data_IF_164246113804
#
_entry.id   IF_164246113804
#
_cell.length_a   1.000
_cell.length_b   1.000
_cell.length_c   1.000
_cell.angle_alpha   90.00
_cell.angle_beta   90.00
_cell.angle_gamma   90.00
#
_symmetry.space_group_name_H-M   'P 1'
#
loop_
_entity.id
_entity.type
_entity.pdbx_description
1 polymer ?
#
# COMPACT_ATOMS: atom_id res chain seq x y z
N UNK A 1 7.21 -7.92 7.03
CA UNK A 1 6.61 -7.56 8.14
C UNK A 1 6.24 -6.14 8.10
N UNK A 2 4.43 -6.41 8.33
CA UNK A 2 4.00 -4.91 7.57
C UNK A 2 4.60 -3.62 8.42
N UNK A 3 5.01 -2.52 7.83
CA UNK A 3 5.58 -1.18 8.49
C UNK A 3 3.91 -0.32 9.23
N UNK A 4 3.98 -0.70 10.64
CA UNK A 4 2.40 -0.15 11.48
C UNK A 4 2.48 1.19 11.59
N UNK A 5 3.63 2.10 11.00
CA UNK A 5 4.06 3.81 11.28
C UNK A 5 3.44 4.45 9.75
N UNK A 6 3.80 3.23 8.82
CA UNK A 6 3.13 3.59 7.41
C UNK A 6 1.93 3.22 7.06
N UNK A 7 1.83 2.28 8.25
CA UNK A 7 0.31 2.17 7.91
C UNK A 7 -0.94 3.46 8.45
N UNK A 8 -0.26 3.63 9.75
CA UNK A 8 -0.75 5.16 10.07
C UNK A 8 -0.59 6.40 9.99
N UNK A 9 0.43 6.35 8.21
CA UNK A 9 0.67 7.57 7.69
C UNK A 9 1.18 8.42 8.91
N UNK A 10 2.29 8.03 10.08
CA UNK A 10 2.93 8.50 11.16
C UNK A 10 4.67 8.64 10.73
N UNK A 11 5.54 9.52 11.16
CA UNK A 11 6.78 9.22 12.04
C UNK A 11 7.01 8.16 13.22
N UNK A 12 8.50 7.02 12.96
CA UNK A 12 8.42 6.58 14.37
C UNK A 12 8.72 7.43 15.62
N UNK A 13 8.82 8.08 15.55
CA UNK A 13 9.14 9.37 16.72
C UNK A 13 7.69 10.00 17.01
N UNK A 14 6.46 9.91 16.36
CA UNK A 14 5.39 10.13 16.82
C UNK A 14 4.73 9.83 18.08
N UNK A 15 4.20 10.95 18.87
CA UNK A 15 3.83 10.69 20.65
C UNK A 15 2.35 9.97 20.01
N UNK A 16 2.04 8.89 21.12
CA UNK A 16 0.99 8.62 21.35
C UNK A 16 -0.32 9.37 21.01
N UNK A 17 -0.83 10.43 21.07
CA UNK A 17 -1.09 11.73 20.72
C UNK A 17 -1.64 11.74 19.07
N UNK A 18 -0.44 12.14 18.58
CA UNK A 18 -0.16 11.82 17.01
C UNK A 18 -0.90 10.44 16.31
N UNK A 19 -0.39 9.72 16.98
CA UNK A 19 -1.11 8.10 16.56
C UNK A 19 -2.43 7.71 16.89
N UNK A 20 -3.20 8.26 18.01
CA UNK A 20 -4.52 8.28 18.07
C UNK A 20 -5.02 8.89 17.41
N UNK A 21 -4.76 10.41 17.08
CA UNK A 21 -5.17 11.38 15.77
C UNK A 21 -5.46 10.91 14.55
N UNK A 22 -4.13 9.98 14.41
CA UNK A 22 -3.80 9.27 13.13
C UNK A 22 -4.92 8.56 13.22
N UNK A 23 -4.88 7.72 13.96
CA UNK A 23 -5.97 6.51 13.76
C UNK A 23 -7.03 7.26 13.38
N UNK A 24 -7.84 7.74 14.47
CA UNK A 24 -9.14 8.63 14.42
C UNK A 24 -9.56 8.94 12.78
N UNK A 25 -8.77 9.90 12.76
CA UNK A 25 -8.56 10.47 10.75
C UNK A 25 -8.74 9.53 9.67
N UNK A 26 -7.87 8.95 10.15
CA UNK A 26 -8.13 7.42 8.89
C UNK A 26 -8.88 6.55 8.96
N UNK A 27 -9.45 6.23 10.08
CA UNK A 27 -11.17 5.50 10.58
C UNK A 27 -12.04 6.16 9.39
N UNK A 28 -12.55 7.64 9.40
CA UNK A 28 -13.24 8.42 9.11
C UNK A 28 -13.12 8.28 8.05
N UNK A 29 -11.95 8.94 7.19
CA UNK A 29 -11.36 8.54 5.75
C UNK A 29 -12.08 7.42 5.12
N UNK A 30 -11.94 5.91 5.56
CA UNK A 30 -12.23 5.50 4.93
C UNK A 30 -13.50 4.32 5.83
N UNK A 31 -14.22 4.90 6.39
CA UNK A 31 -15.12 4.28 6.64
C UNK A 31 -16.43 3.89 5.14
N UNK A 32 -17.41 3.51 5.70
CA UNK A 32 -18.04 2.75 4.60
C UNK A 32 -19.25 3.59 4.36
N UNK A 33 -19.70 4.29 5.49
CA UNK A 33 -21.15 5.09 5.28
C UNK A 33 -20.56 6.30 4.67
N UNK A 34 -19.04 7.07 3.90
CA UNK A 34 -18.57 7.91 3.69
C UNK A 34 -17.86 7.44 1.99
N UNK A 35 -18.25 6.34 1.56
CA UNK A 35 -18.19 5.44 0.43
C UNK A 35 -19.12 4.57 -0.41
N UNK A 36 -20.38 5.48 -0.62
CA UNK A 36 -21.46 4.99 -1.23
C UNK A 36 -20.88 3.77 -2.68
N UNK A 37 -20.74 2.83 -2.44
CA UNK A 37 -20.87 2.20 -4.01
C UNK A 37 -19.49 1.44 -4.53
N UNK A 38 -18.88 1.42 -4.46
CA UNK A 38 -17.10 1.11 -5.54
C UNK A 38 -16.23 0.60 -4.90
N UNK A 39 -15.97 0.29 -3.76
CA UNK A 39 -14.74 -0.29 -3.16
C UNK A 39 -14.80 -0.68 -1.78
N UNK A 40 -16.04 -1.41 -1.05
CA UNK A 40 -16.12 -1.52 0.02
C UNK A 40 -15.26 -2.53 0.79
N UNK A 41 -14.65 -4.04 -0.19
CA UNK A 41 -13.74 -4.50 -0.16
C UNK A 41 -12.11 -4.20 0.63
N UNK A 42 -12.11 -3.04 -0.09
CA UNK A 42 -11.04 -2.40 -0.37
C UNK A 42 -10.61 -1.39 1.56
N UNK A 43 -11.68 -0.83 1.85
CA UNK A 43 -11.63 0.19 2.95
C UNK A 43 -12.24 -0.48 3.94
N UNK A 44 -12.86 -2.02 3.58
CA UNK A 44 -12.35 -2.60 4.71
C UNK A 44 -11.25 -3.41 5.49
N UNK A 45 -10.42 -3.59 4.64
CA UNK A 45 -9.78 -4.12 4.65
C UNK A 45 -8.11 -3.29 5.19
N UNK A 46 -8.09 -1.88 4.73
CA UNK A 46 -7.94 -0.60 5.04
C UNK A 46 -7.90 -0.46 6.73
N UNK A 47 -9.00 -0.74 6.91
CA UNK A 47 -9.61 -0.08 8.23
C UNK A 47 -8.96 -1.45 9.29
N UNK A 48 -9.13 -2.41 8.62
CA UNK A 48 -8.54 -3.72 9.24
C UNK A 48 -6.80 -3.50 9.74
N UNK A 49 -6.04 -3.09 8.93
CA UNK A 49 -4.69 -2.56 8.59
C UNK A 49 -4.89 -1.65 9.41
N UNK A 50 -5.58 -0.50 10.14
CA UNK A 50 -5.59 0.39 10.77
C UNK A 50 -5.56 0.49 12.23
N UNK A 51 -5.99 -0.51 11.99
CA UNK A 51 -7.22 -0.98 13.55
C UNK A 51 -5.84 -1.85 14.35
N UNK A 52 -4.68 -2.61 13.23
CA UNK A 52 -3.99 -3.74 13.62
C UNK A 52 -2.57 -2.74 14.23
N UNK A 53 -2.57 -1.52 13.19
CA UNK A 53 -1.54 -0.87 13.39
C UNK A 53 -1.80 -0.29 15.11
N UNK A 54 -2.82 0.30 14.90
CA UNK A 54 -3.15 1.13 16.16
C UNK A 54 -3.13 0.38 17.34
N UNK A 55 -3.46 -0.92 18.00
CA UNK A 55 -3.64 -1.50 18.48
C UNK A 55 -2.37 -2.15 19.17
N UNK A 56 -0.67 -2.49 18.11
CA UNK A 56 0.13 -2.24 18.44
C UNK A 56 1.16 -0.95 18.94
N UNK A 57 0.76 -0.08 18.30
CA UNK A 57 1.54 1.39 18.31
C UNK A 57 1.21 2.06 19.64
N UNK A 58 -0.10 1.81 19.92
CA UNK A 58 -0.70 2.40 21.45
C UNK A 58 -0.27 2.12 22.53
N UNK A 59 -0.13 0.60 22.79
CA UNK A 59 0.90 -0.03 23.55
C UNK A 59 2.08 -0.23 23.72
N UNK A 60 2.56 0.69 25.07
CA UNK A 60 3.91 0.71 25.25
C UNK A 60 4.70 -0.48 25.27
N UNK A 61 4.28 -1.38 25.61
CA UNK A 61 5.14 -2.92 25.59
C UNK A 61 4.94 -3.27 24.16
N UNK A 62 3.59 -3.65 23.72
CA UNK A 62 3.28 -4.10 22.49
C UNK A 62 4.42 -3.38 21.17
N UNK A 63 4.50 -2.07 21.30
CA UNK A 63 5.49 -1.01 20.67
C UNK A 63 6.49 -1.66 20.88
N UNK A 64 6.96 -1.28 21.59
CA UNK A 64 8.80 -1.99 22.31
C UNK A 64 8.96 -2.97 21.45
N UNK A 65 8.32 -3.99 22.11
CA UNK A 65 8.35 -6.15 21.03
C UNK A 65 8.30 -5.37 19.39
N UNK A 66 7.50 -4.52 19.02
CA UNK A 66 7.54 -4.41 17.64
C UNK A 66 8.96 -3.79 16.73
N UNK A 67 8.92 -2.76 17.94
CA UNK A 67 10.17 -2.05 17.27
C UNK A 67 11.58 -2.48 17.34
N UNK A 68 11.50 -3.62 18.43
CA UNK A 68 12.99 -4.30 18.47
C UNK A 68 12.71 -5.70 17.43
N UNK A 69 11.63 -6.30 17.28
CA UNK A 69 11.42 -7.55 16.13
C UNK A 69 11.88 -6.18 14.47
N UNK A 70 11.17 -5.44 14.14
CA UNK A 70 11.70 -4.14 12.92
C UNK A 70 12.59 -3.79 12.83
N UNK A 71 13.60 -3.19 14.28
CA UNK A 71 15.23 -3.65 14.01
C UNK A 71 15.47 -5.29 13.75
N UNK A 72 15.62 -5.89 14.18
CA UNK A 72 16.11 -7.01 14.26
C UNK A 72 15.49 -7.35 12.34
N UNK A 73 14.52 -7.11 12.11
CA UNK A 73 14.05 -7.62 10.66
C UNK A 73 14.75 -6.35 9.29
N UNK A 74 15.09 -5.52 10.02
CA UNK A 74 16.14 -4.61 8.94
C UNK A 74 17.54 -4.94 8.82
N UNK A 75 18.07 -5.49 9.90
CA UNK A 75 19.11 -5.75 10.48
C UNK A 75 19.50 -7.18 9.30
N UNK A 76 18.47 -8.14 9.57
CA UNK A 76 18.72 -9.59 8.76
C UNK A 76 18.72 -9.13 7.36
N UNK A 77 17.70 -8.30 7.03
CA UNK A 77 17.85 -7.66 5.44
C UNK A 77 19.09 -7.29 5.15
N UNK A 78 19.85 -6.30 5.91
CA UNK A 78 20.57 -5.75 5.54
C UNK A 78 21.91 -6.70 5.50
N UNK A 79 22.50 -7.68 6.71
CA UNK A 79 23.29 -8.51 6.72
C UNK A 79 23.13 -9.44 5.90
N UNK A 80 22.15 -9.84 4.94
CA UNK A 80 21.76 -10.70 4.14
C UNK A 80 22.06 -10.28 2.27
N UNK A 81 21.81 -8.92 2.79
CA UNK A 81 22.26 -7.64 1.19
C UNK A 81 23.79 -7.94 0.76
N UNK A 82 24.46 -8.05 2.38
CA UNK A 82 25.94 -7.31 2.50
C UNK A 82 26.88 -8.85 2.75
N UNK A 83 26.33 -10.51 2.97
CA UNK A 83 26.78 -11.51 2.92
C UNK A 83 27.02 -11.56 1.63
N UNK A 84 26.55 -11.17 0.83
CA UNK A 84 26.87 -11.10 -0.73
C UNK A 84 28.39 -10.50 -1.79
N UNK A 85 28.64 -9.83 -0.60
CA UNK A 85 29.51 -8.86 -1.28
C UNK A 85 30.87 -8.95 -0.54
N UNK A 86 31.05 -10.01 0.60
CA UNK A 86 32.13 -10.44 1.36
C UNK A 86 33.07 -11.58 1.60
N UNK A 87 33.78 -11.71 0.62
CA UNK A 87 35.39 -12.42 0.28
C UNK A 87 36.11 -10.94 0.74
N UNK A 88 36.54 -11.29 2.10
CA UNK A 88 38.32 -10.87 2.48
C UNK A 88 37.53 -9.60 3.71
N UNK A 89 37.91 -10.36 4.56
CA UNK A 89 37.76 -9.44 6.47
C UNK A 89 38.92 -8.06 6.10
N UNK A 90 39.59 -8.60 5.94
CA UNK A 90 41.15 -7.54 6.65
C UNK A 90 41.09 -5.92 6.34
N UNK A 91 40.20 -5.31 5.26
CA UNK A 91 39.92 -3.91 4.80
C UNK A 91 38.98 -3.38 5.36
N UNK A 92 38.15 -3.63 6.35
CA UNK A 92 37.00 -3.47 6.86
C UNK A 92 37.05 -2.16 8.06
N UNK A 93 38.51 -2.19 8.99
CA UNK A 93 38.70 -1.16 9.64
C UNK A 93 39.38 0.20 9.43
N UNK A 94 39.52 0.27 8.34
CA UNK A 94 39.97 1.72 7.62
C UNK A 94 39.35 2.20 7.00
N UNK A 95 38.50 1.72 6.22
CA UNK A 95 36.78 2.49 5.69
C UNK A 95 36.33 2.95 6.65
N UNK A 96 35.94 2.27 7.35
CA UNK A 96 34.76 2.66 8.89
C UNK A 96 35.14 4.27 9.34
N UNK A 97 36.65 3.90 9.56
CA UNK A 97 37.46 5.57 10.18
C UNK A 97 37.96 6.24 9.42
N UNK A 98 37.28 6.06 7.61
CA UNK A 98 37.38 7.17 6.61
C UNK A 98 36.07 7.78 6.76
N UNK A 99 34.97 7.07 6.87
CA UNK A 99 33.61 7.55 6.67
C UNK A 99 33.29 8.40 7.72
N UNK A 100 33.48 8.66 8.58
CA UNK A 100 33.25 9.81 9.98
C UNK A 100 34.08 11.06 9.24
N UNK A 101 34.96 11.10 9.06
CA UNK A 101 35.69 12.56 8.62
C UNK A 101 34.94 12.51 6.74
N UNK A 102 34.23 12.50 6.37
CA UNK A 102 33.92 12.97 5.20
C UNK A 102 32.28 13.12 4.78
N UNK A 103 32.18 14.50 4.77
CA UNK A 103 31.16 15.54 3.87
C UNK A 103 29.66 15.13 3.44
N UNK A 104 28.99 15.19 3.47
CA UNK A 104 28.35 16.38 2.48
C UNK A 104 27.46 15.92 1.03
N UNK A 105 28.86 15.04 0.10
CA UNK A 105 28.70 15.05 -1.12
C UNK A 105 27.66 13.24 -1.39
N UNK A 106 27.74 12.65 -0.41
CA UNK A 106 27.30 11.37 -0.81
C UNK A 106 25.59 11.05 -0.35
N UNK A 107 24.93 12.50 0.24
CA UNK A 107 23.59 12.44 0.56
C UNK A 107 22.94 12.22 -0.81
N UNK A 108 23.20 13.11 -1.69
CA UNK A 108 22.43 13.25 -3.12
C UNK A 108 21.99 11.90 -3.65
N UNK A 109 23.06 11.32 -3.80
CA UNK A 109 22.88 9.51 -4.32
C UNK A 109 22.25 9.31 -3.77
N UNK A 110 21.95 8.88 -2.85
CA UNK A 110 21.55 7.86 -1.36
C UNK A 110 19.30 9.04 -2.04
N UNK A 111 19.36 10.00 -2.30
CA UNK A 111 18.37 10.41 -1.83
C UNK A 111 17.25 10.25 -3.27
N UNK A 112 18.31 9.91 -4.36
CA UNK A 112 17.79 9.87 -6.38
C UNK A 112 17.87 8.07 -5.89
N UNK A 113 18.67 7.28 -5.17
CA UNK A 113 18.16 5.90 -5.37
C UNK A 113 16.79 5.52 -4.64
N UNK A 114 16.61 6.38 -3.52
CA UNK A 114 15.34 6.24 -2.91
C UNK A 114 14.32 7.02 -3.85
N UNK A 115 14.63 8.22 -4.58
CA UNK A 115 13.21 8.67 -5.41
C UNK A 115 13.16 7.74 -6.41
N UNK A 116 13.99 6.79 -6.84
CA UNK A 116 13.92 5.69 -7.60
C UNK A 116 12.77 4.65 -7.74
N UNK A 117 13.35 4.38 -6.32
CA UNK A 117 12.65 3.06 -5.98
C UNK A 117 11.33 3.55 -5.81
N UNK A 118 10.55 4.52 -5.12
CA UNK A 118 9.60 5.05 -5.36
C UNK A 118 8.70 5.06 -6.21
N UNK A 119 9.23 5.58 -6.99
CA UNK A 119 8.94 5.92 -8.37
C UNK A 119 8.41 4.31 -9.33
N UNK A 120 9.43 3.22 -8.60
CA UNK A 120 8.91 2.24 -9.27
C UNK A 120 8.14 1.57 -9.15
N UNK A 121 7.63 1.57 -7.58
CA UNK A 121 6.72 0.93 -6.91
C UNK A 121 5.61 1.75 -6.57
N UNK A 122 5.76 3.08 -6.96
CA UNK A 122 4.15 3.68 -7.35
C UNK A 122 3.92 3.20 -8.95
N UNK A 123 4.28 3.72 -9.70
CA UNK A 123 3.47 2.80 -11.47
C UNK A 123 3.44 1.41 -11.24
N UNK A 124 4.22 0.18 -10.13
CA UNK A 124 3.36 -1.19 -10.30
C UNK A 124 2.44 -1.41 -9.81
N UNK A 125 1.87 -0.30 -8.63
CA UNK A 125 0.45 0.11 -7.95
C UNK A 125 -0.26 0.57 -8.66
N UNK A 126 -0.30 1.10 -9.64
CA UNK A 126 -1.26 1.78 -10.58
C UNK A 126 -1.57 0.77 -11.47
N UNK A 127 -0.64 0.18 -12.43
CA UNK A 127 -1.01 -1.28 -13.18
C UNK A 127 -2.40 -2.01 -13.03
N UNK A 128 -1.90 -2.56 -11.18
CA UNK A 128 -2.99 -3.44 -10.69
C UNK A 128 -4.78 -2.37 -11.56
N UNK A 129 -4.51 -1.68 -10.32
CA UNK A 129 -6.10 -0.68 -10.24
C UNK A 129 -6.51 -0.19 -11.81
N UNK A 130 -5.44 -0.14 -13.06
CA UNK A 130 -6.05 0.45 -14.33
C UNK A 130 -6.16 -0.99 -14.64
N UNK A 131 -6.08 -2.15 -14.67
CA UNK A 131 -6.37 -3.56 -15.22
C UNK A 131 -8.01 -4.02 -14.39
N UNK A 132 -8.21 -3.51 -13.71
CA UNK A 132 -9.24 -3.98 -12.80
C UNK A 132 -10.57 -2.73 -13.30
N UNK A 133 -10.38 -1.87 -13.47
CA UNK A 133 -11.06 -0.50 -13.82
C UNK A 133 -11.70 -1.23 -15.25
N UNK A 134 -10.77 -1.67 -16.23
CA UNK A 134 -11.20 -2.22 -17.71
C UNK A 134 -12.34 -3.35 -17.73
N UNK A 135 -11.94 -4.28 -16.93
CA UNK A 135 -12.93 -5.26 -16.75
C UNK A 135 -14.11 -4.86 -16.31
N UNK A 136 -14.32 -4.32 -14.94
CA UNK A 136 -15.72 -3.31 -14.55
C UNK A 136 -15.90 -2.60 -16.19
N UNK A 137 -15.46 -1.66 -16.68
CA UNK A 137 -16.16 -0.85 -17.72
C UNK A 137 -16.25 -2.11 -18.83
N UNK A 138 -15.76 -3.14 -18.76
CA UNK A 138 -16.39 -3.99 -20.19
C UNK A 138 -17.85 -4.92 -19.62
N UNK A 139 -18.14 -5.51 -18.45
CA UNK A 139 -18.81 -5.50 -17.27
C UNK A 139 -20.58 -5.19 -17.63
N UNK A 140 -19.86 -3.61 -17.25
CA UNK A 140 -21.17 -2.53 -17.53
C UNK A 140 -21.58 -2.31 -18.79
N UNK A 141 -20.49 -2.30 -19.67
CA UNK A 141 -20.89 -2.43 -21.24
C UNK A 141 -21.94 -3.51 -21.63
N UNK A 142 -21.13 -4.94 -21.29
CA UNK A 142 -22.39 -5.67 -21.50
C UNK A 142 -23.53 -5.92 -21.07
N UNK A 143 -23.39 -5.44 -19.77
CA UNK A 143 -24.98 -5.56 -19.19
C UNK A 143 -25.86 -4.11 -19.50
N UNK A 144 -25.14 -2.90 -20.34
CA UNK A 144 -26.17 -2.35 -20.57
C UNK A 144 -26.42 -3.12 -22.30
N UNK A 145 -25.42 -3.58 -23.11
CA UNK A 145 -26.10 -3.81 -24.20
C UNK A 145 -27.22 -5.35 -24.34
N UNK A 146 -27.18 -5.90 -23.32
CA UNK A 146 -28.27 -7.30 -22.99
C UNK A 146 -29.34 -6.46 -22.61
N UNK A 147 -29.56 -5.38 -21.60
CA UNK A 147 -30.54 -4.77 -21.16
C UNK A 147 -30.96 -3.76 -22.48
N UNK A 148 -30.56 -3.11 -23.21
CA UNK A 148 -30.84 -2.84 -24.98
C UNK A 148 -31.14 -3.79 -25.68
N UNK A 149 -31.04 -4.59 -25.87
CA UNK A 149 -31.46 -5.99 -26.82
C UNK A 149 -32.94 -6.26 -26.07
N UNK A 150 -33.00 -6.82 -25.07
CA UNK A 150 -34.51 -7.26 -24.01
C UNK A 150 -35.19 -5.92 -23.95
N UNK A 151 -34.55 -4.36 -24.21
CA UNK A 151 -35.94 -3.06 -24.29
C UNK A 151 -36.09 -3.36 -25.83
N UNK A 152 -34.98 -3.53 -26.53
CA UNK A 152 -35.58 -3.58 -27.88
C UNK A 152 -36.91 -4.23 -28.68
N UNK A 153 -36.92 -5.82 -27.73
CA UNK A 153 -37.87 -6.94 -28.09
C UNK A 153 -39.19 -6.65 -27.02
N UNK A 154 -39.04 -5.88 -25.98
CA UNK A 154 -40.28 -5.44 -25.55
C UNK A 154 -41.06 -4.07 -26.39
N UNK A 155 -40.27 -3.25 -26.68
CA UNK A 155 -40.85 -2.00 -27.25
C UNK A 155 -41.10 -2.47 -29.13
N UNK A 156 -40.42 -3.13 -29.72
CA UNK A 156 -40.72 -3.49 -31.15
C UNK A 156 -41.83 -4.88 -31.30
N UNK A 157 -43.34 -4.25 -31.79
CA UNK A 157 -44.31 -4.90 -31.63
C UNK A 157 -44.25 -6.07 -33.05
N UNK A 158 -42.97 -5.82 -33.91
CA UNK A 158 -43.00 -6.61 -34.94
C UNK A 158 -42.64 -7.78 -35.17
N UNK A 159 -41.72 -7.94 -33.60
CA UNK A 159 -41.19 -9.62 -32.91
C UNK A 159 -42.42 -10.25 -32.75
N UNK A 160 -43.36 -9.80 -31.85
CA UNK A 160 -43.94 -10.91 -30.66
C UNK A 160 -45.01 -11.38 -32.35
N UNK A 161 -44.76 -11.34 -33.45
CA UNK A 161 -45.40 -12.41 -34.14
C UNK A 161 -44.52 -13.49 -34.96
N UNK A 162 -43.07 -13.48 -34.52
CA UNK A 162 -42.91 -14.69 -34.42
C UNK A 162 -42.59 -15.79 -33.47
N UNK A 163 -43.10 -15.97 -32.01
CA UNK A 163 -43.45 -16.22 -31.08
C UNK A 163 -44.01 -16.44 -30.27
N UNK A 164 -45.60 -15.95 -30.73
CA UNK A 164 -46.72 -16.27 -30.81
C UNK A 164 -47.11 -18.12 -30.81
N UNK A 165 -47.42 -18.95 -30.07
CA UNK A 165 -47.41 -19.91 -30.84
C UNK A 165 -48.84 -19.79 -31.79
#
# INVERSE_FOLDING_TARGET
MKNYYEILEVSQNASPEVIEKAYRTLVKKYHPDSQLNKDSYFFENKIKDITEAYNVLSDKNAKTDYDLKLKLYNKDYYNSSSSSAKKNPENKKSIFSKIKTSDSNNKISIKKYISAIGQAIYDETKKDKLERNRDLVAILLTIIFVSMIVFIFWNVPFLKQFFSP
#
